data_IF_341714822396
#
_entry.id   IF_341714822396
#
_cell.length_a   1.000
_cell.length_b   1.000
_cell.length_c   1.000
_cell.angle_alpha   90.00
_cell.angle_beta   90.00
_cell.angle_gamma   90.00
#
_symmetry.space_group_name_H-M   'P 1'
#
loop_
_entity.id
_entity.type
_entity.pdbx_description
1 polymer ?
#
# COMPACT_ATOMS: atom_id res chain seq x y z
N UNK A 1 13.33 -2.62 15.60
CA UNK A 1 12.03 -3.06 15.25
C UNK A 1 10.99 -2.33 16.71
N UNK A 2 10.35 -1.52 16.41
CA UNK A 2 9.59 -0.45 17.17
C UNK A 2 8.16 -1.42 17.61
N UNK A 3 7.33 -2.46 16.83
CA UNK A 3 6.31 -2.44 16.81
C UNK A 3 6.16 -4.00 16.62
N UNK A 4 5.69 -5.03 16.90
CA UNK A 4 5.15 -6.67 16.54
C UNK A 4 3.95 -6.90 16.62
N UNK A 5 3.35 -6.70 15.69
CA UNK A 5 2.04 -7.44 15.63
C UNK A 5 1.26 -8.64 14.63
N UNK A 6 1.17 -9.38 15.45
CA UNK A 6 0.72 -11.40 15.09
C UNK A 6 0.14 -11.16 14.99
N UNK A 7 -0.63 -11.74 13.63
CA UNK A 7 -1.77 -11.70 13.42
C UNK A 7 -2.25 -13.18 12.80
N UNK A 8 -3.54 -13.63 12.23
CA UNK A 8 -3.87 -14.99 11.67
C UNK A 8 -3.65 -15.02 10.31
N UNK A 9 -3.42 -14.14 9.61
CA UNK A 9 -2.61 -14.23 8.05
C UNK A 9 -1.50 -13.83 8.02
N UNK A 10 -0.34 -13.00 8.49
CA UNK A 10 0.60 -12.47 8.38
C UNK A 10 0.94 -11.66 9.83
N UNK A 11 2.13 -11.06 9.75
CA UNK A 11 3.06 -11.03 11.24
C UNK A 11 3.55 -9.39 10.68
N UNK A 12 2.99 -8.44 11.36
CA UNK A 12 3.55 -7.40 10.97
C UNK A 12 4.29 -6.98 12.16
N UNK A 13 5.38 -6.24 11.51
CA UNK A 13 7.16 -5.33 11.67
C UNK A 13 7.08 -4.44 11.54
N UNK A 14 7.00 -3.36 12.66
CA UNK A 14 7.54 -1.98 12.06
C UNK A 14 8.61 -1.80 12.42
N UNK A 15 9.26 -0.81 11.78
CA UNK A 15 10.98 -0.56 12.39
C UNK A 15 10.60 1.04 11.76
N UNK A 16 12.20 1.78 11.77
CA UNK A 16 12.12 3.03 12.02
C UNK A 16 11.90 3.88 10.12
N UNK A 17 12.46 2.86 8.92
CA UNK A 17 11.97 3.35 8.13
C UNK A 17 10.83 2.57 7.25
N UNK A 18 10.67 1.52 7.72
CA UNK A 18 9.80 0.42 7.29
C UNK A 18 8.82 -0.65 7.87
N UNK A 19 7.82 -1.05 7.49
CA UNK A 19 7.39 -1.74 7.56
C UNK A 19 7.17 -3.58 7.04
N UNK A 20 7.90 -4.45 7.89
CA UNK A 20 7.94 -5.82 7.30
C UNK A 20 7.09 -6.89 7.22
N UNK A 21 5.90 -7.52 6.08
CA UNK A 21 4.61 -8.33 6.57
C UNK A 21 5.33 -9.56 6.46
N UNK A 22 5.47 -10.63 7.09
CA UNK A 22 5.86 -12.00 7.42
C UNK A 22 4.27 -12.79 7.13
N UNK A 23 4.38 -14.31 6.65
CA UNK A 23 3.03 -15.15 6.58
C UNK A 23 3.81 -15.45 8.06
N UNK A 24 2.22 -15.67 8.78
CA UNK A 24 2.08 -16.17 9.83
C UNK A 24 2.59 -17.82 10.13
N UNK A 25 2.34 -18.62 9.00
CA UNK A 25 2.51 -19.89 9.05
C UNK A 25 4.18 -20.13 7.74
N UNK A 26 4.87 -20.83 8.28
CA UNK A 26 6.06 -20.62 7.45
C UNK A 26 5.77 -22.30 6.77
N UNK A 27 5.17 -23.12 6.16
CA UNK A 27 4.55 -23.44 4.70
C UNK A 27 3.83 -22.74 3.93
N UNK A 28 3.50 -21.42 4.44
CA UNK A 28 2.41 -20.59 3.46
C UNK A 28 3.89 -20.11 2.13
N UNK A 29 3.03 -20.39 0.89
CA UNK A 29 4.16 -19.72 -0.10
C UNK A 29 3.95 -18.21 -0.47
N UNK A 30 3.34 -17.42 0.40
CA UNK A 30 3.76 -16.08 -0.03
C UNK A 30 4.79 -15.57 0.23
N UNK A 31 5.53 -14.54 -0.07
CA UNK A 31 6.88 -13.99 0.40
C UNK A 31 6.68 -13.53 1.35
N UNK A 32 8.09 -12.75 2.36
CA UNK A 32 7.85 -11.62 3.14
C UNK A 32 8.24 -10.57 2.18
N UNK A 33 7.36 -9.52 2.44
CA UNK A 33 7.01 -8.18 1.77
C UNK A 33 7.62 -6.86 2.49
N UNK A 34 8.91 -6.67 2.09
CA UNK A 34 9.10 -4.96 3.00
C UNK A 34 8.27 -3.48 2.20
N UNK A 35 8.15 -3.22 2.88
CA UNK A 35 7.00 -1.84 2.80
C UNK A 35 8.08 -0.56 3.51
N UNK A 36 8.28 0.54 2.39
CA UNK A 36 9.02 1.61 3.08
C UNK A 36 7.86 2.43 3.86
N UNK A 37 8.45 3.14 5.07
CA UNK A 37 7.08 3.65 5.70
C UNK A 37 6.54 5.24 4.47
N UNK A 38 7.60 5.49 4.04
CA UNK A 38 7.47 6.60 2.74
C UNK A 38 6.39 6.08 1.76
N UNK A 39 6.44 5.12 1.43
CA UNK A 39 4.97 4.22 0.65
C UNK A 39 3.77 4.20 1.33
N UNK A 40 4.13 4.27 2.50
CA UNK A 40 2.57 3.95 3.05
C UNK A 40 1.81 5.22 3.23
N UNK A 41 0.69 4.55 2.51
CA UNK A 41 -0.25 6.17 2.37
C UNK A 41 -0.92 6.12 3.87
N UNK A 42 -1.62 4.80 4.15
CA UNK A 42 -2.05 4.66 5.31
C UNK A 42 -2.14 3.59 5.95
N UNK A 43 -2.90 3.62 7.42
CA UNK A 43 -3.10 2.02 7.45
C UNK A 43 -4.46 1.98 7.78
N UNK A 44 -5.53 1.02 6.82
CA UNK A 44 -6.89 1.09 6.62
C UNK A 44 -7.25 -0.50 7.64
N UNK A 45 -8.17 -0.07 8.76
CA UNK A 45 -8.72 -1.44 9.46
C UNK A 45 -10.05 -1.10 9.32
N UNK A 46 -10.52 -2.68 8.98
CA UNK A 46 -11.80 -2.91 8.69
C UNK A 46 -12.13 -3.44 10.49
N UNK A 47 -13.33 -2.96 10.90
CA UNK A 47 -13.78 -3.41 11.99
C UNK A 47 -15.84 -3.58 11.97
N UNK A 48 -15.17 -5.13 11.05
CA UNK A 48 -16.47 -5.83 11.17
C UNK A 48 -17.07 -6.61 12.36
N UNK A 49 -18.05 -6.34 12.98
CA UNK A 49 -18.50 -6.77 14.24
C UNK A 49 -18.66 -8.54 13.67
N UNK A 50 -19.24 -9.09 12.80
CA UNK A 50 -19.59 -10.19 12.01
C UNK A 50 -18.64 -11.10 11.76
N UNK A 51 -17.00 -10.63 11.46
CA UNK A 51 -16.18 -11.05 10.61
C UNK A 51 -14.42 -10.56 11.33
N UNK A 52 -13.75 -11.16 11.32
CA UNK A 52 -12.59 -11.14 11.81
C UNK A 52 -11.51 -9.53 11.62
N UNK A 53 -11.43 -8.59 12.35
CA UNK A 53 -10.86 -7.16 11.85
C UNK A 53 -10.22 -7.57 11.34
N UNK A 54 -9.48 -6.84 10.51
CA UNK A 54 -8.24 -6.67 9.88
C UNK A 54 -7.45 -5.29 9.53
N UNK A 55 -6.17 -5.34 9.90
CA UNK A 55 -5.42 -3.79 8.90
C UNK A 55 -5.24 -4.44 7.55
N UNK A 56 -4.88 -3.23 6.59
CA UNK A 56 -4.37 -3.42 5.62
C UNK A 56 -3.40 -2.39 5.19
N UNK A 57 -2.09 -2.60 4.90
CA UNK A 57 -1.25 -1.22 4.91
C UNK A 57 -1.25 -0.81 3.54
N UNK A 58 -1.96 -0.04 3.32
CA UNK A 58 -2.27 1.07 2.33
C UNK A 58 -0.93 1.57 1.34
N UNK A 59 -0.95 1.32 0.17
CA UNK A 59 0.26 1.49 -0.62
C UNK A 59 -0.54 2.20 -1.84
N UNK A 60 0.19 3.51 -2.50
CA UNK A 60 -0.05 4.01 -3.63
C UNK A 60 -0.82 2.86 -5.18
N UNK A 61 0.31 1.97 -5.04
CA UNK A 61 -0.19 0.94 -5.81
C UNK A 61 -0.65 -0.35 -6.10
N UNK A 62 -1.48 -0.50 -4.16
CA UNK A 62 -2.10 -1.56 -4.00
C UNK A 62 -3.76 -1.07 -4.43
N UNK A 63 -3.91 -1.97 -5.19
CA UNK A 63 -5.48 -2.23 -5.71
C UNK A 63 -6.52 -3.33 -4.32
N UNK A 64 -6.99 -2.44 -4.26
CA UNK A 64 -8.18 -3.36 -2.93
C UNK A 64 -9.32 -4.01 -3.30
N UNK A 65 -8.92 -5.21 -2.46
CA UNK A 65 -10.73 -5.86 -3.27
C UNK A 65 -11.36 -6.65 -2.05
N UNK A 66 -12.58 -6.90 -1.79
CA UNK A 66 -13.16 -7.64 -0.98
C UNK A 66 -12.34 -8.82 -0.47
N UNK A 67 -11.87 -9.77 -1.18
CA UNK A 67 -11.11 -11.05 -0.98
C UNK A 67 -9.56 -10.97 -0.06
N UNK A 68 -9.10 -9.13 -0.08
CA UNK A 68 -8.12 -8.84 0.69
C UNK A 68 -7.76 -9.56 2.05
N UNK A 69 -8.96 -9.49 2.75
CA UNK A 69 -9.00 -9.95 4.05
C UNK A 69 -8.05 -11.31 4.36
N UNK A 70 -8.32 -12.61 3.63
CA UNK A 70 -7.71 -13.39 3.52
C UNK A 70 -6.47 -13.48 2.95
N UNK A 71 -5.85 -12.76 2.00
CA UNK A 71 -4.51 -12.99 1.01
C UNK A 71 -3.56 -12.50 2.02
N UNK A 72 -3.39 -12.20 3.54
CA UNK A 72 -2.18 -11.36 4.16
C UNK A 72 -1.25 -10.82 3.39
N UNK A 73 0.04 -11.08 3.26
CA UNK A 73 1.26 -10.85 2.70
C UNK A 73 0.80 -10.08 1.39
N UNK A 74 0.06 -10.94 0.51
CA UNK A 74 -0.23 -10.86 -0.44
C UNK A 74 -0.75 -9.37 -1.06
N UNK A 75 -1.92 -9.46 0.00
CA UNK A 75 -2.92 -7.74 0.07
C UNK A 75 -2.73 -7.02 0.85
N UNK A 76 -0.90 -7.21 1.70
CA UNK A 76 -0.56 -6.31 2.27
C UNK A 76 -1.70 -6.37 4.01
N UNK A 77 -2.46 -7.43 4.18
CA UNK A 77 -3.56 -7.41 5.45
C UNK A 77 -2.42 -8.09 6.11
N UNK A 78 -3.09 -7.88 7.50
CA UNK A 78 -3.13 -8.59 9.12
C UNK A 78 -3.91 -8.71 9.42
N UNK A 79 -4.38 -10.06 9.58
CA UNK A 79 -6.16 -10.05 10.74
C UNK A 79 -5.66 -9.33 11.73
N UNK A 80 -6.31 -9.07 12.80
CA UNK A 80 -5.88 -8.34 13.81
C UNK A 80 -6.61 -9.57 15.05
N UNK A 81 -5.49 -9.76 15.50
CA UNK A 81 -5.89 -11.03 16.74
C UNK A 81 -6.79 -10.05 17.56
N UNK A 82 -7.61 -10.82 19.02
CA UNK A 82 -7.72 -10.48 20.17
C UNK A 82 -6.58 -9.80 20.80
N UNK A 83 -6.32 -9.06 20.99
CA UNK A 83 -5.42 -8.33 22.40
C UNK A 83 -4.35 -7.16 21.20
N UNK A 84 -4.24 -7.60 20.28
CA UNK A 84 -3.42 -6.70 18.97
C UNK A 84 -4.16 -5.51 18.60
N UNK A 85 -5.30 -4.94 18.63
CA UNK A 85 -6.00 -3.61 18.01
C UNK A 85 -5.45 -2.67 19.12
N UNK A 86 -5.09 -2.00 20.29
CA UNK A 86 -3.92 -1.31 21.01
C UNK A 86 -2.61 -1.40 20.07
N UNK A 87 -2.00 -2.22 19.24
CA UNK A 87 -0.99 -2.40 18.67
C UNK A 87 -1.37 -1.70 17.36
N UNK A 88 -2.42 -1.72 16.72
CA UNK A 88 -3.39 -1.08 15.46
C UNK A 88 -2.93 0.07 15.62
N UNK A 89 -3.73 0.62 16.72
CA UNK A 89 -3.94 2.11 17.17
C UNK A 89 -2.36 2.67 16.84
N UNK A 90 -1.70 2.35 17.89
CA UNK A 90 -0.13 3.00 18.31
C UNK A 90 0.76 2.61 16.64
N UNK A 91 0.43 1.69 15.67
CA UNK A 91 1.05 1.79 14.18
C UNK A 91 0.50 2.60 13.51
N UNK A 92 -1.00 3.09 13.63
CA UNK A 92 -1.73 4.30 13.19
C UNK A 92 -1.30 5.89 13.76
N UNK A 93 -0.92 5.65 14.71
CA UNK A 93 -0.47 7.24 15.14
C UNK A 93 1.46 6.96 14.81
N UNK A 94 2.21 6.02 15.34
CA UNK A 94 3.51 6.34 14.53
C UNK A 94 3.36 6.86 13.37
N UNK A 95 2.42 6.05 12.33
CA UNK A 95 2.26 6.66 10.65
C UNK A 95 2.14 8.00 10.86
N UNK A 96 1.30 8.54 11.09
CA UNK A 96 0.82 9.52 11.34
C UNK A 96 1.47 10.56 11.88
N UNK A 97 2.71 10.37 12.95
CA UNK A 97 3.93 11.21 13.50
C UNK A 97 5.00 11.15 12.35
N UNK A 98 5.76 10.18 11.77
CA UNK A 98 6.14 9.82 11.15
C UNK A 98 5.98 10.73 9.46
N UNK A 99 4.86 10.60 9.17
CA UNK A 99 4.42 11.68 8.23
C UNK A 99 4.18 13.35 8.91
N UNK A 100 4.04 13.30 10.03
CA UNK A 100 4.21 15.04 9.97
C UNK A 100 6.05 15.58 10.28
N UNK A 101 6.43 14.22 11.28
CA UNK A 101 7.73 14.95 11.15
C UNK A 101 8.85 14.61 9.74
N UNK A 102 8.11 13.46 8.93
CA UNK A 102 9.12 13.32 7.64
C UNK A 102 7.85 14.00 6.62
N UNK A 103 7.50 14.94 6.43
CA UNK A 103 6.64 15.36 5.06
C UNK A 103 7.09 15.16 4.10
N UNK A 104 6.59 13.88 3.97
CA UNK A 104 7.11 13.15 1.89
C UNK A 104 6.96 14.47 1.23
N UNK A 105 7.80 15.32 0.71
CA UNK A 105 7.71 16.47 -0.23
C UNK A 105 6.22 16.12 -1.00
N UNK A 106 5.47 16.75 -1.11
CA UNK A 106 4.28 16.31 -2.26
C UNK A 106 4.84 15.78 -3.29
N UNK A 107 5.27 14.99 -3.75
CA UNK A 107 5.91 13.60 -4.65
C UNK A 107 6.33 14.71 -5.40
N UNK A 108 7.77 15.12 -5.04
CA UNK A 108 8.97 15.78 -5.85
C UNK A 108 9.14 14.65 -7.67
N UNK A 109 8.89 15.21 -8.52
CA UNK A 109 9.04 14.16 -9.60
C UNK A 109 10.19 13.31 -9.55
N UNK A 110 10.23 12.23 -8.99
CA UNK A 110 11.08 11.33 -8.84
C UNK A 110 11.66 10.87 -10.54
N UNK A 111 13.34 11.40 -10.41
CA UNK A 111 13.80 11.22 -12.10
C UNK A 111 13.41 10.06 -12.53
N UNK A 112 12.80 10.08 -13.59
CA UNK A 112 12.25 8.68 -14.24
C UNK A 112 13.16 8.02 -14.77
N UNK A 113 13.00 7.05 -14.00
CA UNK A 113 13.19 5.52 -14.45
C UNK A 113 12.53 5.29 -15.68
N UNK A 114 13.06 4.00 -16.32
CA UNK A 114 12.19 3.89 -17.51
C UNK A 114 11.58 3.61 -17.92
N UNK A 115 10.11 3.80 -16.94
CA UNK A 115 8.59 3.07 -17.15
C UNK A 115 7.84 4.05 -17.76
N UNK A 116 8.01 5.59 -18.33
CA UNK A 116 6.90 6.14 -19.02
C UNK A 116 6.77 6.11 -20.34
N UNK A 117 7.30 4.67 -21.06
CA UNK A 117 7.08 4.46 -22.55
C UNK A 117 6.09 2.96 -22.32
N UNK A 118 5.67 2.62 -21.25
CA UNK A 118 4.75 1.23 -21.55
C UNK A 118 3.36 1.78 -21.10
N UNK A 119 3.29 2.95 -20.29
CA UNK A 119 2.08 3.93 -19.82
C UNK A 119 1.65 4.53 -20.85
N UNK A 120 2.40 5.01 -21.36
CA UNK A 120 2.22 6.26 -22.77
C UNK A 120 1.53 5.26 -24.03
N UNK A 121 2.00 3.61 -24.00
CA UNK A 121 1.48 2.81 -24.76
C UNK A 121 0.24 2.55 -24.93
N UNK A 122 -0.15 2.75 -23.58
CA UNK A 122 -1.75 2.23 -22.96
C UNK A 122 -2.59 3.32 -23.34
N UNK A 123 -2.00 4.63 -23.04
CA UNK A 123 -2.49 6.12 -23.07
C UNK A 123 -2.83 6.15 -24.79
N UNK A 124 -1.85 5.75 -25.28
CA UNK A 124 -2.64 5.86 -26.75
C UNK A 124 -3.57 4.93 -27.71
N UNK A 125 -3.30 3.51 -26.75
CA UNK A 125 -4.11 2.95 -26.95
C UNK A 125 -5.82 3.02 -27.04
N UNK A 126 -5.73 4.15 -25.60
CA UNK A 126 -7.21 4.11 -25.45
C UNK A 126 -7.59 5.07 -25.92
N UNK A 127 -6.97 6.06 -26.70
CA UNK A 127 -7.57 7.54 -27.56
C UNK A 127 -7.49 6.62 -28.80
N UNK A 128 -6.84 5.68 -29.41
CA UNK A 128 -6.87 5.48 -30.73
C UNK A 128 -8.38 4.36 -31.19
N UNK A 129 -8.92 3.78 -29.44
CA UNK A 129 -10.00 3.37 -29.67
C UNK A 129 -11.43 4.02 -29.36
N UNK A 130 -11.02 5.45 -29.36
CA UNK A 130 -11.95 6.73 -29.42
C UNK A 130 -12.62 6.56 -27.76
N UNK A 131 -11.76 6.18 -26.48
CA UNK A 131 -12.43 5.94 -25.45
C UNK A 131 -11.82 6.93 -24.32
N UNK A 132 -10.60 7.72 -24.93
CA UNK A 132 -9.88 8.95 -24.40
C UNK A 132 -10.18 10.18 -25.69
N UNK A 133 -10.57 11.32 -25.46
CA UNK A 133 -10.64 12.59 -26.50
C UNK A 133 -8.89 12.83 -26.34
N UNK A 134 -8.61 13.78 -27.50
CA UNK A 134 -7.68 14.44 -27.51
C UNK A 134 -7.16 14.92 -26.47
N UNK A 135 -7.75 16.00 -26.03
CA UNK A 135 -7.56 17.05 -24.40
C UNK A 135 -7.39 16.02 -23.21
N UNK A 136 -8.24 14.84 -23.02
CA UNK A 136 -7.95 13.92 -22.27
C UNK A 136 -6.66 13.00 -21.51
N UNK A 137 -5.98 13.00 -23.28
CA UNK A 137 -5.06 12.07 -23.49
C UNK A 137 -3.36 13.38 -23.56
N UNK A 138 -3.79 14.65 -23.67
CA UNK A 138 -2.68 15.55 -23.56
C UNK A 138 -2.21 15.48 -22.05
N UNK A 139 -3.41 15.94 -21.18
CA UNK A 139 -3.40 15.85 -19.94
C UNK A 139 -3.26 15.19 -19.36
N UNK A 140 -3.24 13.79 -19.34
CA UNK A 140 -2.74 12.40 -18.72
C UNK A 140 -0.83 12.29 -19.23
N UNK A 141 -1.03 13.23 -20.53
CA UNK A 141 0.75 12.86 -21.05
C UNK A 141 1.51 13.94 -20.04
N UNK A 142 0.92 14.92 -20.19
CA UNK A 142 1.62 16.05 -19.22
C UNK A 142 1.87 15.19 -18.04
N UNK A 143 0.67 14.98 -17.18
CA UNK A 143 1.23 14.63 -16.15
C UNK A 143 1.61 13.13 -15.90
N UNK A 144 1.81 12.55 -16.56
CA UNK A 144 2.99 11.29 -16.96
C UNK A 144 4.55 11.93 -17.15
N UNK A 145 4.90 12.68 -17.52
CA UNK A 145 6.07 13.40 -18.11
C UNK A 145 6.66 14.39 -17.42
N UNK A 146 6.17 14.83 -16.24
CA UNK A 146 6.04 15.74 -15.29
C UNK A 146 6.40 17.43 -15.83
N UNK A 147 5.30 17.81 -16.71
CA UNK A 147 5.11 18.97 -17.45
C UNK A 147 4.13 19.83 -17.27
#
# INVERSE_FOLDING_TARGET
>A
MILRITGGTSILELYEDQIVLRPTVDSDDRPTKTIPLDQVSMIWVSRSFFRTPYLQVVTPDLVRTKKDAYQGTAANVVQIMPGNMPKVDQLQQYLADYKAAHPSAPADPQPASPLPVKELEELARLRDRGILTQEEFDAKKKQLLGL
#
